data_IF_709587381882
#
_entry.id   IF_709587381882
#
_cell.length_a   1.000
_cell.length_b   1.000
_cell.length_c   1.000
_cell.angle_alpha   90.00
_cell.angle_beta   90.00
_cell.angle_gamma   90.00
#
_symmetry.space_group_name_H-M   'P 1'
#
loop_
_entity.id
_entity.type
_entity.pdbx_description
1 polymer ?
#
# COMPACT_ATOMS: atom_id res chain seq x y z
N UNK A 1 -1.95 -42.05 -9.64
CA UNK A 1 -1.78 -41.23 -8.63
C UNK A 1 -1.71 -39.55 -9.73
N UNK A 2 -2.78 -39.57 -9.15
CA UNK A 2 -3.39 -38.09 -9.93
C UNK A 2 -2.86 -36.97 -8.86
N UNK A 3 -2.19 -35.69 -9.82
CA UNK A 3 -1.39 -34.53 -9.34
C UNK A 3 -2.75 -33.85 -9.15
N UNK A 4 -3.58 -33.52 -8.15
CA UNK A 4 -4.61 -32.31 -7.84
C UNK A 4 -3.97 -31.10 -8.11
N UNK A 5 -4.71 -30.54 -8.99
CA UNK A 5 -4.94 -28.87 -9.71
C UNK A 5 -4.35 -28.34 -8.79
N UNK A 6 -3.59 -27.25 -8.95
CA UNK A 6 -3.13 -25.89 -8.26
C UNK A 6 -3.22 -25.29 -9.13
N UNK A 7 -4.26 -25.06 -9.94
CA UNK A 7 -4.70 -24.68 -10.87
C UNK A 7 -5.71 -23.43 -10.37
N UNK A 8 -4.96 -22.26 -9.57
CA UNK A 8 -5.73 -20.66 -9.32
C UNK A 8 -6.01 -20.66 -10.72
N UNK A 9 -7.12 -20.72 -11.49
CA UNK A 9 -7.94 -20.07 -12.84
C UNK A 9 -7.60 -19.48 -12.91
N UNK A 10 -6.73 -18.72 -13.96
CA UNK A 10 -6.33 -17.12 -14.33
C UNK A 10 -7.18 -16.00 -14.22
N UNK A 11 -8.71 -16.87 -14.23
CA UNK A 11 -10.10 -16.02 -14.85
C UNK A 11 -10.53 -16.00 -13.65
N UNK A 12 -10.30 -16.51 -11.96
CA UNK A 12 -10.98 -16.12 -10.72
C UNK A 12 -9.67 -15.03 -10.36
N UNK A 13 -8.35 -15.45 -10.81
CA UNK A 13 -7.32 -14.45 -10.04
C UNK A 13 -7.66 -12.65 -11.16
N UNK A 14 -7.92 -13.04 -12.40
CA UNK A 14 -8.69 -11.44 -12.71
C UNK A 14 -9.74 -10.50 -12.72
N UNK A 15 -10.73 -12.02 -12.07
CA UNK A 15 -11.99 -11.01 -11.43
C UNK A 15 -12.08 -10.71 -10.40
N UNK A 16 -10.73 -11.17 -9.63
CA UNK A 16 -10.68 -10.61 -7.82
C UNK A 16 -9.85 -9.36 -7.79
N UNK A 17 -9.40 -8.74 -9.01
CA UNK A 17 -8.50 -7.67 -9.06
C UNK A 17 -8.61 -6.64 -8.65
N UNK A 18 -9.99 -6.01 -9.19
CA UNK A 18 -10.58 -5.08 -8.70
C UNK A 18 -10.67 -4.78 -7.54
N UNK A 19 -11.68 -5.71 -7.20
CA UNK A 19 -12.04 -6.08 -5.07
C UNK A 19 -10.66 -6.26 -4.31
N UNK A 20 -9.31 -6.40 -4.74
CA UNK A 20 -8.31 -6.77 -4.21
C UNK A 20 -7.49 -4.80 -3.91
N UNK A 21 -7.60 -4.61 -5.05
CA UNK A 21 -7.16 -3.49 -5.07
C UNK A 21 -8.00 -2.46 -4.45
N UNK A 22 -8.97 -2.50 -4.66
CA UNK A 22 -10.30 -1.29 -3.71
C UNK A 22 -10.05 -1.40 -2.59
N UNK A 23 -9.83 -2.53 -1.80
CA UNK A 23 -9.27 -2.72 -0.78
C UNK A 23 -8.19 -2.18 0.42
N UNK A 24 -6.93 -2.63 -1.23
CA UNK A 24 -5.62 -2.07 -0.40
C UNK A 24 -5.39 -0.74 -0.73
N UNK A 25 -6.27 0.24 -1.27
CA UNK A 25 -6.52 1.32 -1.85
C UNK A 25 -7.45 2.16 -0.44
N UNK A 26 -7.99 2.01 -0.12
CA UNK A 26 -8.90 1.79 0.88
C UNK A 26 -8.07 1.80 2.62
N UNK A 27 -7.26 0.97 2.49
CA UNK A 27 -6.41 0.36 3.88
C UNK A 27 -5.80 1.87 3.88
N UNK A 28 -5.00 2.17 2.36
CA UNK A 28 -4.40 3.69 2.45
C UNK A 28 -5.12 4.91 2.92
N UNK A 29 -6.23 5.09 2.37
CA UNK A 29 -7.22 6.03 2.76
C UNK A 29 -7.47 6.38 4.62
N UNK A 30 -7.89 4.83 4.96
CA UNK A 30 -8.20 4.75 6.45
C UNK A 30 -6.65 4.85 6.81
N UNK A 31 -5.46 4.51 6.90
CA UNK A 31 -4.68 4.55 7.13
C UNK A 31 -3.82 6.05 7.37
N UNK A 32 -3.91 6.86 6.06
CA UNK A 32 -4.10 7.82 6.02
C UNK A 32 -4.75 8.98 6.68
N UNK A 33 -6.16 9.17 6.97
CA UNK A 33 -6.84 9.98 7.96
C UNK A 33 -7.23 9.29 9.29
N UNK A 34 -6.79 8.17 9.73
CA UNK A 34 -6.17 7.73 11.30
C UNK A 34 -4.65 8.19 11.54
N UNK A 35 -4.09 8.62 11.03
CA UNK A 35 -2.36 8.88 11.47
C UNK A 35 -2.54 10.66 11.32
N UNK A 36 -3.61 11.05 10.48
CA UNK A 36 -3.93 12.46 10.57
C UNK A 36 -5.03 12.93 11.60
N UNK A 37 -5.78 12.29 12.34
CA UNK A 37 -6.26 12.43 13.74
C UNK A 37 -5.66 11.86 14.72
N UNK A 38 -5.14 11.18 14.66
CA UNK A 38 -3.49 10.77 15.87
C UNK A 38 -2.71 10.27 15.10
N UNK A 39 -1.72 11.32 15.13
CA UNK A 39 -0.09 11.21 14.22
C UNK A 39 0.68 10.30 15.30
N UNK A 40 0.82 10.39 16.96
CA UNK A 40 1.52 9.37 17.44
C UNK A 40 0.94 7.77 17.22
N UNK A 41 -0.94 7.57 17.43
CA UNK A 41 -1.01 6.48 17.09
C UNK A 41 -0.67 6.05 15.72
N UNK A 42 -0.70 6.53 14.59
CA UNK A 42 -0.37 6.53 13.28
C UNK A 42 1.33 6.34 13.06
N UNK A 43 2.25 7.13 13.89
CA UNK A 43 3.46 7.19 14.29
C UNK A 43 3.79 5.27 14.42
N UNK A 44 3.10 4.78 15.71
CA UNK A 44 3.31 4.04 15.95
C UNK A 44 2.70 2.46 15.17
N UNK A 45 2.02 3.00 14.46
CA UNK A 45 1.12 1.81 13.72
C UNK A 45 2.75 1.81 12.43
N UNK A 46 3.12 2.52 12.20
CA UNK A 46 4.25 2.51 11.21
C UNK A 46 5.48 1.62 12.01
N UNK A 47 5.32 1.25 13.52
CA UNK A 47 6.49 0.59 13.92
C UNK A 47 7.62 1.56 14.71
N UNK A 48 6.95 3.28 14.68
CA UNK A 48 7.80 4.13 15.21
C UNK A 48 7.46 4.30 16.63
N UNK A 49 8.12 4.26 17.77
CA UNK A 49 7.84 4.87 19.01
C UNK A 49 8.93 5.20 19.52
N UNK A 50 9.01 7.08 20.11
CA UNK A 50 9.54 7.29 20.88
C UNK A 50 9.57 7.02 22.14
N UNK A 51 10.67 6.52 22.85
CA UNK A 51 10.37 6.01 23.88
C UNK A 51 10.93 7.59 24.78
N UNK A 52 9.90 7.46 25.30
CA UNK A 52 9.78 8.77 27.05
C UNK A 52 9.79 9.95 26.39
N UNK A 53 9.54 10.52 25.13
CA UNK A 53 9.55 11.89 24.43
C UNK A 53 8.17 11.83 24.34
N UNK A 54 7.60 13.33 24.61
CA UNK A 54 6.50 13.79 23.90
C UNK A 54 6.70 14.20 22.60
N UNK A 55 6.50 13.80 21.26
CA UNK A 55 6.25 14.35 19.62
C UNK A 55 6.88 15.42 19.48
N UNK A 56 7.57 16.25 19.33
CA UNK A 56 7.83 17.62 19.09
C UNK A 56 6.55 17.98 18.31
N UNK A 57 6.34 19.13 17.76
CA UNK A 57 6.17 20.17 16.45
C UNK A 57 6.17 19.43 15.29
N UNK A 58 7.41 19.55 15.02
CA UNK A 58 8.09 18.37 13.96
C UNK A 58 7.85 17.28 13.54
N UNK A 59 7.94 16.61 14.19
CA UNK A 59 7.96 15.13 14.26
C UNK A 59 6.32 14.75 14.09
N UNK A 60 5.14 15.79 14.50
CA UNK A 60 4.08 15.41 14.39
C UNK A 60 3.80 16.21 13.28
N UNK A 61 3.88 17.30 12.70
CA UNK A 61 3.92 17.65 11.67
C UNK A 61 4.55 16.77 10.18
N UNK A 62 5.85 16.35 10.72
CA UNK A 62 5.91 15.00 9.84
C UNK A 62 5.04 14.05 9.53
N UNK A 63 4.61 13.48 10.31
CA UNK A 63 3.91 12.28 10.35
C UNK A 63 2.67 12.71 9.51
N UNK A 64 2.10 14.17 9.94
CA UNK A 64 0.81 14.45 8.93
C UNK A 64 0.77 14.50 7.67
N UNK A 65 2.32 14.78 7.22
CA UNK A 65 2.40 14.86 5.78
C UNK A 65 2.59 13.45 5.40
N UNK A 66 3.18 12.47 6.31
CA UNK A 66 2.67 11.25 5.43
C UNK A 66 1.50 10.29 5.89
N UNK A 67 0.86 10.96 6.63
CA UNK A 67 -1.05 10.87 6.38
C UNK A 67 -1.52 11.32 5.39
N UNK A 68 -1.22 12.40 4.81
CA UNK A 68 -1.95 12.64 3.52
C UNK A 68 -1.35 12.58 2.51
N UNK A 69 -0.03 11.74 2.19
CA UNK A 69 0.46 11.33 1.28
C UNK A 69 -0.24 9.60 1.06
N UNK A 70 -0.59 9.08 2.01
CA UNK A 70 -1.46 7.83 1.96
C UNK A 70 -2.21 8.34 1.99
N UNK A 71 -3.02 9.33 2.52
CA UNK A 71 -4.58 9.40 1.86
C UNK A 71 -4.77 9.42 0.50
N UNK A 72 -3.80 10.47 -0.37
CA UNK A 72 -4.43 10.94 -1.44
C UNK A 72 -4.03 9.87 -1.99
N UNK A 73 -2.24 9.14 -2.04
CA UNK A 73 -2.50 7.77 -2.84
C UNK A 73 -3.50 6.86 -3.35
N UNK A 74 -4.30 6.71 -1.72
CA UNK A 74 -5.18 5.57 -1.66
C UNK A 74 -6.25 6.18 -2.55
N UNK A 75 -6.84 7.54 -2.12
CA UNK A 75 -7.72 8.37 -3.40
C UNK A 75 -7.48 8.41 -4.44
N UNK A 76 -6.00 8.68 -5.15
CA UNK A 76 -5.80 8.43 -6.61
C UNK A 76 -6.02 6.71 -6.82
N UNK A 77 -5.46 5.55 -6.35
CA UNK A 77 -5.71 4.25 -6.89
C UNK A 77 -7.12 4.08 -6.90
N UNK A 78 -7.82 4.75 -5.84
CA UNK A 78 -9.59 4.21 -6.05
C UNK A 78 -10.10 5.03 -7.03
N UNK A 79 -9.84 6.15 -7.42
CA UNK A 79 -10.39 6.96 -8.97
C UNK A 79 -9.68 6.39 -9.79
N UNK A 80 -8.96 5.91 -9.51
CA UNK A 80 -8.61 5.04 -11.26
C UNK A 80 -9.12 3.33 -11.23
N UNK A 81 -8.91 2.92 -10.38
CA UNK A 81 -10.10 1.65 -10.32
C UNK A 81 -11.64 2.51 -11.06
N UNK A 82 -12.26 3.49 -10.13
CA UNK A 82 -14.08 3.78 -10.44
C UNK A 82 -13.50 4.24 -11.96
N UNK A 83 -12.51 4.82 -12.55
CA UNK A 83 -12.79 5.13 -13.82
C UNK A 83 -12.45 4.14 -14.78
N UNK A 84 -11.67 2.87 -14.53
CA UNK A 84 -11.36 1.88 -15.25
C UNK A 84 -12.99 0.90 -15.18
N UNK A 85 -13.56 1.05 -14.10
CA UNK A 85 -14.60 -0.02 -13.63
C UNK A 85 -16.22 0.46 -13.94
N UNK A 86 -16.31 2.26 -14.37
CA UNK A 86 -17.31 2.99 -14.74
C UNK A 86 -17.35 4.08 -15.59
N UNK A 87 -16.06 4.45 -15.92
CA UNK A 87 -16.45 5.30 -16.96
C UNK A 87 -17.23 4.69 -18.44
N UNK A 88 -17.86 5.73 -19.04
CA UNK A 88 -17.87 5.38 -19.95
C UNK A 88 -16.80 5.29 -21.21
N UNK A 89 -15.68 6.06 -20.97
CA UNK A 89 -14.36 5.92 -21.74
C UNK A 89 -13.59 4.54 -21.60
N UNK A 90 -13.55 4.27 -20.85
CA UNK A 90 -13.05 2.57 -20.69
C UNK A 90 -14.13 1.56 -20.86
N UNK A 91 -15.47 1.56 -20.86
CA UNK A 91 -16.41 0.97 -21.39
C UNK A 91 -16.92 1.03 -22.97
N UNK A 92 -16.71 1.93 -23.68
CA UNK A 92 -16.65 2.23 -24.84
C UNK A 92 -16.05 1.31 -25.83
N UNK A 93 -17.00 1.10 -27.15
CA UNK A 93 -16.66 0.24 -27.84
C UNK A 93 -15.40 0.86 -28.99
N UNK A 94 -15.24 1.83 -29.37
CA UNK A 94 -14.27 2.58 -30.09
C UNK A 94 -12.58 3.13 -29.11
N UNK A 95 -13.12 3.75 -28.26
CA UNK A 95 -12.06 4.26 -26.94
C UNK A 95 -11.75 3.25 -26.28
N UNK A 96 -12.67 2.36 -25.56
CA UNK A 96 -12.27 1.83 -24.33
C UNK A 96 -11.21 1.01 -24.50
N UNK A 97 -11.18 -0.11 -25.71
CA UNK A 97 -9.65 -0.96 -25.42
C UNK A 97 -8.38 -0.55 -25.34
N UNK A 98 -7.73 0.61 -25.56
CA UNK A 98 -7.13 1.20 -25.60
C UNK A 98 -7.32 2.10 -23.90
N UNK A 99 -7.89 2.66 -23.86
CA UNK A 99 -8.19 3.38 -22.53
C UNK A 99 -7.74 2.38 -21.45
N UNK A 100 -8.82 1.33 -21.27
CA UNK A 100 -8.29 0.42 -20.50
C UNK A 100 -7.50 -0.29 -20.12
N UNK A 101 -6.75 -0.25 -21.49
CA UNK A 101 -5.21 -0.93 -21.38
C UNK A 101 -4.68 -0.04 -20.41
N UNK A 102 -4.58 1.21 -20.68
CA UNK A 102 -3.56 2.14 -20.42
C UNK A 102 -3.86 2.52 -18.81
N UNK A 103 -5.16 2.61 -18.85
CA UNK A 103 -5.75 2.65 -17.31
C UNK A 103 -4.88 0.89 -16.24
N UNK A 104 -5.12 0.44 -16.70
CA UNK A 104 -4.69 -1.20 -16.16
C UNK A 104 -3.05 -1.31 -15.62
N UNK A 105 -2.56 -0.75 -16.89
CA UNK A 105 -1.15 -0.31 -16.90
C UNK A 105 -0.52 0.59 -15.80
N UNK A 106 -1.46 1.63 -16.02
CA UNK A 106 -0.96 2.39 -14.38
C UNK A 106 -1.11 2.37 -13.28
N UNK A 107 -2.09 1.28 -12.93
CA UNK A 107 -2.70 0.99 -11.92
C UNK A 107 -1.32 -0.17 -11.21
N UNK A 108 -1.04 -0.88 -12.41
CA UNK A 108 0.19 -1.91 -12.50
C UNK A 108 1.03 -1.33 -11.58
N UNK A 109 1.84 -0.53 -12.45
CA UNK A 109 2.87 0.12 -11.90
C UNK A 109 2.46 1.57 -10.75
N UNK A 110 2.04 1.84 -10.67
CA UNK A 110 1.12 2.43 -9.26
C UNK A 110 1.81 1.13 -8.29
N UNK A 111 1.22 0.17 -7.68
CA UNK A 111 1.28 -0.78 -6.89
C UNK A 111 2.95 -1.28 -7.34
N UNK A 112 3.08 -1.91 -8.45
CA UNK A 112 4.89 -2.04 -8.05
C UNK A 112 5.64 -1.24 -7.75
N UNK A 113 5.34 0.28 -7.67
CA UNK A 113 6.10 1.68 -7.00
C UNK A 113 5.46 1.45 -5.15
N UNK A 114 4.28 1.09 -5.01
CA UNK A 114 4.10 1.20 -3.58
C UNK A 114 4.46 0.09 -3.13
N UNK A 115 5.14 -1.40 -3.75
CA UNK A 115 5.77 -2.45 -3.02
C UNK A 115 7.13 -1.57 -2.46
N UNK A 116 7.97 -0.76 -3.71
CA UNK A 116 8.43 -0.73 -3.19
C UNK A 116 8.88 0.50 -2.21
N UNK A 117 7.67 0.83 -1.75
CA UNK A 117 7.68 2.14 -0.46
C UNK A 117 7.59 0.74 0.35
N UNK A 118 6.61 -0.10 0.51
CA UNK A 118 6.47 -0.86 1.59
C UNK A 118 8.30 -1.86 2.07
N UNK A 119 9.03 -2.07 0.90
CA UNK A 119 10.47 -2.08 1.35
C UNK A 119 11.32 -1.42 1.79
N UNK A 120 10.84 -0.01 1.48
CA UNK A 120 11.86 1.37 1.52
C UNK A 120 11.52 1.16 3.10
N UNK A 121 10.04 1.34 3.48
CA UNK A 121 9.68 1.48 4.68
C UNK A 121 10.56 0.48 5.89
N UNK A 122 10.52 -0.63 5.57
CA UNK A 122 11.14 -2.05 6.07
C UNK A 122 12.48 -1.88 6.19
N UNK A 123 13.28 -1.25 4.89
CA UNK A 123 14.75 -0.55 5.34
C UNK A 123 14.57 0.66 6.24
N UNK A 124 13.96 1.71 6.44
CA UNK A 124 13.93 2.50 7.38
C UNK A 124 13.78 2.05 8.88
N UNK A 125 12.77 1.20 9.20
CA UNK A 125 12.87 0.47 9.96
C UNK A 125 13.81 -0.17 10.67
N UNK A 126 14.27 -1.38 9.69
CA UNK A 126 15.81 -2.00 9.84
C UNK A 126 17.07 -0.26 10.69
N UNK A 127 16.98 0.34 9.93
CA UNK A 127 17.76 1.64 10.60
C UNK A 127 17.59 1.68 11.84
N UNK A 128 16.61 2.20 11.79
CA UNK A 128 15.75 2.29 12.64
C UNK A 128 15.95 1.75 14.13
N UNK A 129 15.38 0.66 13.92
CA UNK A 129 16.06 -0.57 15.03
C UNK A 129 17.38 -0.31 15.37
N UNK A 130 18.31 -0.21 14.74
CA UNK A 130 19.69 -0.48 15.09
C UNK A 130 20.45 0.89 15.11
N UNK A 131 19.91 2.14 15.67
CA UNK A 131 19.98 3.46 15.90
C UNK A 131 20.55 3.22 17.27
N UNK A 132 21.59 3.99 17.62
CA UNK A 132 21.62 4.23 19.28
C UNK A 132 20.89 5.26 19.77
N UNK A 133 20.72 4.50 21.44
CA UNK A 133 19.96 4.92 22.18
C UNK A 133 18.06 4.44 21.76
N UNK A 134 18.22 3.40 21.17
CA UNK A 134 16.78 2.37 20.84
C UNK A 134 16.82 1.43 21.71
N UNK A 135 15.94 0.94 22.60
CA UNK A 135 16.29 -0.18 23.26
C UNK A 135 14.57 -1.00 23.37
N UNK A 136 14.40 -1.56 24.46
CA UNK A 136 13.52 -2.06 25.00
C UNK A 136 11.74 -2.66 24.12
N UNK A 137 10.89 -2.11 24.39
CA UNK A 137 9.49 -1.89 23.08
C UNK A 137 9.78 -1.49 21.90
N UNK A 138 10.11 -0.27 21.98
CA UNK A 138 10.58 0.71 20.73
C UNK A 138 11.08 -0.09 19.51
N UNK A 139 12.09 -0.25 19.77
CA UNK A 139 13.35 -1.65 19.35
C UNK A 139 12.72 -3.02 18.63
N UNK A 140 11.80 -3.55 19.72
CA UNK A 140 11.17 -4.85 18.87
C UNK A 140 9.77 -4.80 18.13
N UNK A 141 9.67 -3.16 18.64
CA UNK A 141 8.49 -2.76 17.58
C UNK A 141 8.47 -2.70 15.88
N UNK A 142 9.80 -1.92 16.25
CA UNK A 142 10.40 -1.19 14.21
C UNK A 142 10.88 -2.93 14.36
N UNK A 143 11.43 -3.58 14.58
CA UNK A 143 11.83 -5.28 13.91
C UNK A 143 10.88 -5.56 13.27
N UNK A 144 9.35 -6.27 14.43
CA UNK A 144 8.14 -6.24 14.37
C UNK A 144 7.48 -6.02 12.73
N UNK A 145 7.23 -4.37 13.07
CA UNK A 145 6.96 -3.98 11.57
C UNK A 145 8.17 -3.65 10.37
N UNK A 146 9.16 -3.68 10.55
CA UNK A 146 9.78 -4.03 9.42
C UNK A 146 9.59 -5.34 8.18
N UNK A 147 9.33 -6.75 9.48
CA UNK A 147 8.93 -7.50 8.81
C UNK A 147 7.17 -7.33 8.01
N UNK A 148 6.62 -6.91 8.83
CA UNK A 148 5.13 -6.47 8.23
C UNK A 148 5.19 -6.08 7.35
N UNK A 149 6.15 -4.82 7.20
CA UNK A 149 6.30 -3.68 5.63
C UNK A 149 6.45 -4.45 4.36
N UNK A 150 7.80 -5.28 4.50
CA UNK A 150 8.06 -6.37 3.07
C UNK A 150 7.16 -7.06 3.02
N UNK A 151 6.44 -8.35 4.21
CA UNK A 151 5.32 -8.60 4.03
C UNK A 151 4.82 -7.80 3.13
N UNK A 152 3.76 -6.94 3.57
CA UNK A 152 2.64 -6.53 2.95
C UNK A 152 3.44 -6.32 1.56
N UNK A 153 4.31 -5.74 1.39
CA UNK A 153 4.92 -5.08 -0.11
C UNK A 153 4.71 -6.31 -0.87
N UNK A 154 4.53 -7.87 -0.70
CA UNK A 154 4.11 -8.46 -1.81
C UNK A 154 2.65 -8.27 -2.48
N UNK A 155 1.96 -7.87 -1.30
CA UNK A 155 0.74 -7.41 -2.06
C UNK A 155 0.07 -6.60 -3.46
N UNK A 156 1.19 -5.66 -3.17
CA UNK A 156 0.95 -4.83 -4.52
C UNK A 156 2.03 -4.90 -5.29
N UNK A 157 2.97 -5.75 -5.10
CA UNK A 157 3.62 -6.95 -5.97
C UNK A 157 2.61 -7.13 -7.19
N UNK A 158 2.32 -8.39 -6.48
CA UNK A 158 1.43 -9.21 -6.61
C UNK A 158 0.25 -8.70 -7.73
N UNK A 159 -0.68 -8.15 -6.94
CA UNK A 159 -1.60 -7.40 -7.51
C UNK A 159 -1.67 -6.11 -9.03
N UNK A 160 0.13 -5.68 -8.78
CA UNK A 160 1.07 -4.71 -9.76
C UNK A 160 1.15 -5.44 -11.08
N UNK A 161 1.73 -7.01 -10.74
CA UNK A 161 1.80 -7.98 -12.21
C UNK A 161 0.31 -8.26 -12.41
N UNK A 162 -0.17 -8.64 -12.02
CA UNK A 162 -1.71 -8.97 -12.21
C UNK A 162 -1.99 -7.91 -13.40
N UNK A 163 -2.65 -6.63 -12.69
CA UNK A 163 -2.81 -5.73 -13.65
C UNK A 163 -2.16 -5.44 -15.26
N UNK A 164 -0.65 -5.53 -14.83
CA UNK A 164 -0.15 -5.55 -16.12
C UNK A 164 -0.42 -6.89 -17.00
N UNK A 165 -0.99 -7.52 -16.83
CA UNK A 165 -1.28 -8.56 -17.83
C UNK A 165 -2.65 -9.16 -17.68
N UNK A 166 -3.66 -8.28 -17.57
CA UNK A 166 -5.12 -8.39 -17.20
C UNK A 166 -5.79 -8.14 -18.56
#
# INVERSE_FOLDING_TARGET
MSTSNLGLNASTLRSSLPILTGALYTLGIYGGLHTLRDPTSGAKSFGIILPNSTPTNTETAYTRIHGIRNFANGAIGLSMLAFLEYSSYCTSFTTGPLVTTAVKKMLGYSMLIGAVVGVSDGWTLYQFSEAEGLDGEAKETAKRQRVGHVGMAVVPAVLGVGWLYA
#
